data_IF_734177245339
#
_entry.id   IF_734177245339
#
_cell.length_a   1.000
_cell.length_b   1.000
_cell.length_c   1.000
_cell.angle_alpha   90.00
_cell.angle_beta   90.00
_cell.angle_gamma   90.00
#
_symmetry.space_group_name_H-M   'P 1'
#
loop_
_entity.id
_entity.type
_entity.pdbx_description
1 polymer ?
#
# COMPACT_ATOMS: atom_id res chain seq x y z
N UNK A 1 4.36 16.71 -9.06
CA UNK A 1 3.46 16.49 -8.13
C UNK A 1 2.34 16.91 -8.63
N UNK A 2 1.51 18.07 -8.68
CA UNK A 2 0.23 18.51 -8.49
C UNK A 2 -0.69 18.04 -9.21
N UNK A 3 -0.63 17.03 -10.36
CA UNK A 3 -1.28 16.61 -11.14
C UNK A 3 -1.75 15.14 -10.47
N UNK A 4 -0.88 14.68 -9.54
CA UNK A 4 -1.22 12.90 -8.98
C UNK A 4 -1.65 13.37 -7.47
N UNK A 5 -2.13 14.38 -6.69
CA UNK A 5 -2.44 14.06 -6.00
C UNK A 5 -3.95 13.99 -5.89
N UNK A 6 -4.84 14.58 -6.95
CA UNK A 6 -5.89 14.57 -7.40
C UNK A 6 -6.49 13.06 -7.22
N UNK A 7 -5.82 11.97 -7.95
CA UNK A 7 -6.67 10.02 -8.04
C UNK A 7 -5.90 9.94 -6.66
N UNK A 8 -5.27 10.17 -5.88
CA UNK A 8 -4.99 9.60 -4.80
C UNK A 8 -6.04 9.83 -3.60
N UNK A 9 -6.56 11.12 -3.12
CA UNK A 9 -7.61 11.80 -2.67
C UNK A 9 -9.03 11.13 -3.08
N UNK A 10 -9.19 10.93 -4.24
CA UNK A 10 -10.11 10.51 -5.11
C UNK A 10 -10.14 9.17 -4.75
N UNK A 11 -8.96 8.28 -4.95
CA UNK A 11 -9.13 6.52 -4.43
C UNK A 11 -9.45 6.57 -2.66
N UNK A 12 -9.02 7.51 -1.54
CA UNK A 12 -8.93 7.51 -0.01
C UNK A 12 -10.47 7.67 -0.09
N UNK A 13 -11.19 8.66 -0.93
CA UNK A 13 -12.64 8.85 -0.70
C UNK A 13 -13.55 7.70 -1.16
N UNK A 14 -13.14 6.89 -2.15
CA UNK A 14 -13.38 5.57 -2.60
C UNK A 14 -13.45 4.88 -1.44
N UNK A 15 -12.31 4.72 -1.25
CA UNK A 15 -12.23 3.24 -0.10
C UNK A 15 -13.22 3.39 1.22
N UNK A 16 -13.54 4.67 1.99
CA UNK A 16 -13.91 5.60 3.04
C UNK A 16 -15.31 5.20 2.91
N UNK A 17 -15.72 5.16 1.52
CA UNK A 17 -17.50 5.56 1.30
C UNK A 17 -17.78 4.01 1.00
N UNK A 18 -16.58 3.40 0.06
CA UNK A 18 -17.67 2.19 -0.64
C UNK A 18 -16.56 1.08 -0.68
N UNK A 19 -15.52 1.19 -0.67
CA UNK A 19 -14.56 -0.28 -0.37
C UNK A 19 -14.36 -1.21 0.79
N UNK A 20 -14.84 -0.22 1.68
CA UNK A 20 -14.78 -0.58 3.08
C UNK A 20 -15.94 -1.38 3.40
N UNK A 21 -16.87 -1.30 2.59
CA UNK A 21 -18.02 -1.50 3.15
C UNK A 21 -18.71 -3.00 2.55
N UNK A 22 -17.34 -3.20 1.49
CA UNK A 22 -17.99 -4.31 0.76
C UNK A 22 -16.93 -5.46 0.46
N UNK A 23 -17.25 -6.10 1.23
CA UNK A 23 -16.62 -7.74 1.10
C UNK A 23 -17.44 -8.25 -0.01
N UNK A 24 -16.37 -8.14 -0.90
CA UNK A 24 -16.36 -9.07 -2.00
C UNK A 24 -15.88 -10.28 -1.86
N UNK A 25 -17.35 -11.68 -2.52
CA UNK A 25 -17.15 -12.54 -1.88
C UNK A 25 -17.44 -13.04 -0.71
N UNK A 26 -17.92 -12.35 0.27
CA UNK A 26 -17.57 -12.64 2.03
C UNK A 26 -16.04 -12.63 2.62
N UNK A 27 -14.88 -12.69 1.57
CA UNK A 27 -13.30 -13.38 1.67
C UNK A 27 -12.36 -12.58 1.28
N UNK A 28 -12.86 -11.21 0.66
CA UNK A 28 -11.91 -10.36 0.35
C UNK A 28 -11.96 -8.86 0.28
N UNK A 29 -10.69 -8.41 0.99
CA UNK A 29 -10.60 -6.87 1.21
C UNK A 29 -10.28 -6.07 0.41
N UNK A 30 -10.75 -5.02 -0.60
CA UNK A 30 -9.97 -4.19 -1.38
C UNK A 30 -9.45 -3.11 -0.38
N UNK A 31 -8.38 -2.51 -0.04
CA UNK A 31 -7.40 -1.36 1.02
C UNK A 31 -6.65 -0.95 -0.07
N UNK A 32 -7.15 0.24 -0.69
CA UNK A 32 -6.21 1.29 -1.46
C UNK A 32 -5.18 1.83 -0.68
N UNK A 33 -5.52 1.58 0.79
CA UNK A 33 -4.42 2.28 1.24
C UNK A 33 -3.04 1.94 1.85
N UNK A 34 -3.05 0.59 1.55
CA UNK A 34 -1.77 -0.41 1.32
C UNK A 34 -0.72 0.52 -0.10
N UNK A 35 -1.88 0.64 -0.94
CA UNK A 35 -0.86 1.37 -2.21
C UNK A 35 -0.46 2.73 -1.89
N UNK A 36 -1.22 3.84 -1.13
CA UNK A 36 -0.96 4.73 -0.81
C UNK A 36 0.36 4.69 -0.58
N UNK A 37 0.80 3.31 0.90
CA UNK A 37 1.85 3.52 1.21
C UNK A 37 2.88 2.89 0.77
N UNK A 38 2.57 2.08 -0.38
CA UNK A 38 3.95 1.30 -1.15
C UNK A 38 4.49 2.42 -2.24
N UNK A 39 3.45 3.48 -3.07
CA UNK A 39 3.68 4.53 -3.74
C UNK A 39 4.26 5.90 -3.29
N UNK A 40 4.32 6.13 -1.63
CA UNK A 40 4.98 7.09 -1.14
C UNK A 40 6.50 6.80 -1.22
N UNK A 41 6.64 8.41 -1.27
CA UNK A 41 8.27 8.79 -1.47
C UNK A 41 8.89 7.93 -0.21
N UNK A 42 9.90 6.96 -0.94
CA UNK A 42 10.85 7.20 0.02
C UNK A 42 12.37 7.99 0.39
N UNK A 43 12.10 8.07 1.78
CA UNK A 43 13.77 8.62 2.63
C UNK A 43 14.15 8.56 3.42
N UNK A 44 15.58 7.95 3.54
CA UNK A 44 16.26 7.95 4.01
C UNK A 44 15.67 8.25 5.59
N UNK A 45 15.76 7.05 6.58
CA UNK A 45 16.27 7.64 8.30
C UNK A 45 14.61 8.59 8.32
N UNK A 46 13.72 9.13 7.82
CA UNK A 46 12.47 9.77 7.25
C UNK A 46 11.66 9.36 8.31
N UNK A 47 11.19 9.69 9.96
CA UNK A 47 10.22 9.71 10.43
C UNK A 47 8.81 10.13 9.63
N UNK A 48 8.58 10.89 8.65
CA UNK A 48 7.75 11.40 8.08
C UNK A 48 6.80 10.18 7.78
N UNK A 49 7.81 8.85 7.01
CA UNK A 49 7.06 8.12 6.55
C UNK A 49 5.98 7.18 8.02
N UNK A 50 6.30 7.24 8.76
CA UNK A 50 6.15 6.53 9.91
C UNK A 50 5.09 7.44 10.26
N UNK A 51 4.68 8.70 10.94
CA UNK A 51 3.97 9.82 11.09
C UNK A 51 2.90 9.46 10.14
N UNK A 52 3.42 10.23 8.85
CA UNK A 52 1.52 9.95 7.65
C UNK A 52 1.51 8.73 7.88
N UNK A 53 1.76 7.49 7.89
CA UNK A 53 0.86 6.11 7.72
C UNK A 53 0.47 5.87 9.05
N UNK A 54 0.52 6.70 10.50
CA UNK A 54 -0.11 6.84 11.18
C UNK A 54 -1.44 7.82 11.12
N UNK A 55 -1.40 8.64 10.81
CA UNK A 55 -2.68 9.74 10.38
C UNK A 55 -3.41 8.42 9.54
N UNK A 56 -2.86 8.46 8.45
CA UNK A 56 -3.81 7.81 7.50
C UNK A 56 -4.29 6.44 7.91
N UNK A 57 -3.65 5.85 9.02
CA UNK A 57 -4.10 4.75 9.44
C UNK A 57 -5.38 4.87 10.58
N UNK A 58 -4.98 6.41 11.31
CA UNK A 58 -6.22 6.61 12.01
C UNK A 58 -6.73 7.22 11.58
N UNK A 59 -7.11 7.81 10.37
CA UNK A 59 -8.34 8.59 9.54
C UNK A 59 -9.16 7.31 9.33
N UNK A 60 -8.74 5.86 8.89
CA UNK A 60 -9.77 4.75 8.22
C UNK A 60 -10.24 4.03 10.03
N UNK A 61 -9.28 3.94 10.57
CA UNK A 61 -9.99 3.65 12.23
C UNK A 61 -11.56 4.43 13.12
N UNK A 62 -11.28 5.58 12.41
CA UNK A 62 -12.41 6.75 12.78
C UNK A 62 -13.51 6.29 11.77
N UNK A 63 -13.31 5.69 10.55
CA UNK A 63 -14.53 5.73 9.92
C UNK A 63 -15.50 4.16 10.00
N UNK A 64 -13.85 3.37 10.56
CA UNK A 64 -14.48 2.32 10.50
C UNK A 64 -14.68 1.69 11.98
N UNK A 65 -14.82 2.62 12.71
CA UNK A 65 -15.07 2.05 14.56
C UNK A 65 -13.94 1.05 14.78
N UNK A 66 -12.74 1.48 14.14
CA UNK A 66 -11.77 0.10 14.21
C UNK A 66 -10.12 1.17 15.68
N UNK A 67 -10.28 0.22 17.07
CA UNK A 67 -9.59 1.13 17.67
C UNK A 67 -8.24 0.51 17.98
N UNK A 68 -7.78 1.55 16.53
CA UNK A 68 -6.34 1.92 16.33
C UNK A 68 -5.84 0.71 15.45
N UNK A 69 -6.79 0.23 15.03
CA UNK A 69 -6.01 -1.56 14.22
C UNK A 69 -5.11 -0.89 13.01
N UNK A 70 -6.00 -0.49 12.11
CA UNK A 70 -5.02 0.26 10.92
C UNK A 70 -4.06 1.44 10.96
N UNK A 71 -4.11 1.90 11.95
CA UNK A 71 -3.27 2.97 12.69
C UNK A 71 -2.00 2.18 12.60
N UNK A 72 -1.92 0.87 14.11
CA UNK A 72 -1.06 0.39 14.30
C UNK A 72 -0.32 -0.99 13.10
N UNK A 73 -1.67 -1.00 11.82
CA UNK A 73 -1.27 -1.63 10.83
C UNK A 73 -0.56 -1.42 9.74
N UNK A 74 -0.88 0.62 9.73
CA UNK A 74 0.09 1.30 8.90
C UNK A 74 1.65 1.32 9.17
N UNK A 75 1.90 1.37 10.49
CA UNK A 75 3.01 1.84 10.53
C UNK A 75 3.74 0.75 10.59
N UNK A 76 3.31 -0.26 11.09
CA UNK A 76 4.27 -1.70 11.26
C UNK A 76 4.21 -1.94 9.66
N UNK A 77 3.39 -1.75 8.98
CA UNK A 77 3.77 -2.12 7.21
C UNK A 77 4.73 -0.53 6.76
N UNK A 78 4.85 0.42 7.11
CA UNK A 78 5.78 1.38 6.43
C UNK A 78 7.19 1.39 7.24
N UNK A 79 7.37 0.87 8.60
CA UNK A 79 8.36 0.65 9.09
C UNK A 79 9.26 -0.51 8.56
N UNK A 80 8.53 -1.77 8.37
CA UNK A 80 9.12 -3.20 6.92
C UNK A 80 8.87 -2.26 5.81
N UNK A 81 8.30 -2.00 5.14
CA UNK A 81 8.62 -1.26 4.04
C UNK A 81 10.10 -0.30 4.01
N UNK A 82 10.49 0.48 4.76
CA UNK A 82 11.92 1.04 4.46
C UNK A 82 12.67 0.60 4.78
N UNK A 83 12.58 -0.56 5.42
CA UNK A 83 13.53 -1.67 5.64
C UNK A 83 13.76 -2.64 4.47
N UNK A 84 12.54 -3.07 4.00
CA UNK A 84 12.68 -3.88 2.57
C UNK A 84 12.88 -3.47 1.28
N UNK A 85 12.78 -1.87 1.40
CA UNK A 85 13.16 -1.02 0.37
C UNK A 85 14.63 -1.23 0.08
N UNK A 86 15.48 -0.71 1.06
CA UNK A 86 17.02 -0.68 1.02
C UNK A 86 17.54 -2.27 0.30
N UNK A 87 16.62 -3.23 1.15
CA UNK A 87 17.17 -4.34 0.73
C UNK A 87 17.09 -4.90 -0.76
N UNK A 88 15.77 -4.51 -1.41
CA UNK A 88 15.95 -4.52 -2.79
C UNK A 88 16.00 -3.94 -3.63
N UNK A 89 16.13 -2.68 -3.73
CA UNK A 89 16.07 -1.64 -4.57
C UNK A 89 17.71 -1.17 -4.44
N UNK A 90 18.11 -0.53 -3.21
CA UNK A 90 19.45 -0.72 -2.83
C UNK A 90 19.27 1.04 -2.88
N UNK A 91 20.17 1.68 -1.66
CA UNK A 91 20.00 2.98 -1.69
C UNK A 91 20.45 4.10 -2.79
N UNK A 92 21.11 3.63 -3.44
CA UNK A 92 21.72 5.24 -4.34
C UNK A 92 20.42 5.40 -5.31
N UNK A 93 19.64 3.84 -5.53
CA UNK A 93 18.74 3.89 -6.51
C UNK A 93 17.72 4.08 -6.05
N UNK A 94 16.85 4.35 -4.88
CA UNK A 94 15.49 4.95 -4.14
C UNK A 94 15.71 6.52 -3.90
N UNK A 95 17.16 7.01 -3.89
CA UNK A 95 17.43 8.32 -4.20
C UNK A 95 17.09 9.19 -5.08
N UNK A 96 17.42 8.12 -6.13
CA UNK A 96 16.88 9.00 -7.84
C UNK A 96 15.46 9.06 -8.12
N UNK A 97 14.68 7.61 -7.29
CA UNK A 97 13.51 7.60 -7.23
C UNK A 97 12.29 8.07 -6.94
N UNK A 98 11.49 9.19 -7.40
CA UNK A 98 10.62 10.07 -7.09
C UNK A 98 9.05 9.31 -6.75
N UNK A 99 9.03 8.12 -7.18
CA UNK A 99 8.21 7.20 -7.03
C UNK A 99 8.42 5.91 -7.40
N UNK A 100 8.12 4.94 -6.49
CA UNK A 100 8.31 3.13 -6.28
C UNK A 100 7.09 2.98 -6.98
N UNK A 101 7.12 2.78 -8.77
CA UNK A 101 6.16 2.66 -9.46
C UNK A 101 6.63 1.01 -10.36
N UNK A 102 6.16 0.63 -10.69
CA UNK A 102 5.81 -0.35 -11.96
C UNK A 102 6.80 0.29 -13.21
N UNK A 103 6.23 1.71 -13.55
CA UNK A 103 6.76 2.21 -14.34
C UNK A 103 8.53 2.10 -13.95
N UNK A 104 9.06 2.76 -12.99
CA UNK A 104 10.48 2.77 -13.05
C UNK A 104 11.16 1.74 -12.27
N UNK A 105 10.17 0.63 -11.62
CA UNK A 105 10.98 -0.44 -10.75
C UNK A 105 10.85 -1.46 -12.33
N UNK A 106 10.19 -1.78 -13.10
CA UNK A 106 10.01 -2.48 -14.09
C UNK A 106 8.92 -3.77 -13.25
N UNK A 107 7.96 -4.79 -13.82
CA UNK A 107 7.06 -5.39 -13.53
C UNK A 107 7.58 -6.65 -12.02
N UNK A 108 8.63 -7.37 -12.72
CA UNK A 108 9.55 -8.08 -11.76
C UNK A 108 9.78 -7.58 -10.59
N UNK A 109 10.64 -6.49 -10.85
CA UNK A 109 11.05 -5.67 -9.92
C UNK A 109 10.19 -5.43 -8.60
N UNK A 110 8.87 -4.92 -9.09
CA UNK A 110 7.71 -4.02 -8.49
C UNK A 110 7.49 -5.16 -7.82
N UNK A 111 6.92 -6.75 -8.45
CA UNK A 111 6.62 -7.66 -7.60
C UNK A 111 7.11 -8.42 -6.50
N UNK A 112 8.65 -8.24 -6.92
CA UNK A 112 8.89 -8.79 -5.28
C UNK A 112 9.01 -7.72 -4.36
N UNK A 113 9.05 -6.55 -4.95
CA UNK A 113 9.16 -5.12 -3.80
C UNK A 113 7.02 -4.82 -3.26
N UNK A 114 6.58 -5.52 -3.98
CA UNK A 114 5.30 -4.57 -3.50
C UNK A 114 4.89 -6.00 -2.61
N UNK A 115 4.40 -7.14 -3.11
CA UNK A 115 3.87 -8.37 -3.23
C UNK A 115 3.78 -8.69 -1.64
N UNK A 116 5.29 -8.72 -0.73
CA UNK A 116 5.61 -9.06 0.86
C UNK A 116 5.03 -7.83 1.74
N UNK A 117 4.69 -6.90 1.25
CA UNK A 117 4.37 -6.01 2.21
C UNK A 117 2.89 -5.84 2.42
N UNK A 118 2.18 -6.27 0.93
CA UNK A 118 0.76 -6.41 0.62
C UNK A 118 -0.10 -7.88 1.65
N UNK A 119 0.97 -8.45 1.39
CA UNK A 119 1.02 -9.65 2.66
C UNK A 119 0.80 -9.63 4.38
N UNK A 120 1.99 -8.75 4.16
CA UNK A 120 2.39 -8.78 5.36
C UNK A 120 1.02 -7.35 6.12
N UNK A 121 0.32 -6.59 5.20
CA UNK A 121 -0.62 -5.83 5.66
C UNK A 121 -1.94 -6.68 6.02
N UNK A 122 -2.01 -7.66 4.96
CA UNK A 122 -3.50 -8.07 5.50
C UNK A 122 -3.33 -9.19 6.31
N UNK A 123 -2.12 -9.67 6.39
CA UNK A 123 -1.48 -10.89 8.00
C UNK A 123 -1.38 -9.93 9.07
N UNK A 124 -1.56 -8.73 9.65
CA UNK A 124 -1.63 -8.01 10.65
C UNK A 124 -3.01 -7.66 10.84
N UNK A 125 -3.95 -7.16 9.84
CA UNK A 125 -4.95 -7.19 9.56
C UNK A 125 -6.29 -8.74 10.00
N UNK A 126 -5.51 -9.77 9.63
CA UNK A 126 -6.25 -10.95 10.04
C UNK A 126 -6.01 -11.31 11.35
N UNK A 127 -4.62 -10.56 11.47
CA UNK A 127 -4.44 -11.67 13.40
C UNK A 127 -4.69 -10.96 14.31
N UNK A 128 -4.93 -9.53 14.05
CA UNK A 128 -6.53 -8.68 14.75
C UNK A 128 -7.39 -8.69 14.88
N UNK A 129 -8.17 -8.90 13.60
CA UNK A 129 -9.38 -8.75 13.04
C UNK A 129 -10.45 -10.19 13.80
N UNK A 130 -9.63 -11.32 13.30
CA UNK A 130 -10.06 -12.72 13.18
C UNK A 130 -9.60 -13.39 14.55
N UNK A 131 -8.93 -13.05 15.70
CA UNK A 131 -8.30 -13.66 16.48
C UNK A 131 -7.95 -15.27 16.54
N UNK A 132 -8.07 -15.90 15.19
CA UNK A 132 -8.03 -17.61 15.10
C UNK A 132 -6.80 -17.34 13.69
N UNK A 133 -5.41 -17.44 14.65
CA UNK A 133 -3.90 -17.32 14.17
C UNK A 133 -3.50 -18.04 12.75
N UNK A 134 -4.48 -19.27 12.57
CA UNK A 134 -4.15 -20.47 11.65
C UNK A 134 -5.17 -20.96 11.23
N UNK A 135 -6.62 -20.46 11.16
CA UNK A 135 -7.52 -21.03 10.04
C UNK A 135 -7.35 -21.11 8.21
N UNK A 136 -7.51 -22.06 8.35
CA UNK A 136 -7.54 -22.45 6.25
C UNK A 136 -8.81 -21.30 5.91
N UNK A 137 -9.39 -20.60 6.08
CA UNK A 137 -10.67 -19.34 6.04
C UNK A 137 -9.54 -18.18 6.03
N UNK A 138 -8.51 -17.64 7.11
CA UNK A 138 -8.11 -16.80 7.29
C UNK A 138 -6.58 -16.95 6.52
N UNK A 139 -5.97 -17.98 5.96
CA UNK A 139 -5.20 -18.27 4.87
C UNK A 139 -5.81 -17.60 3.69
N UNK A 140 -6.44 -18.50 2.97
CA UNK A 140 -7.34 -17.88 1.99
C UNK A 140 -7.44 -16.32 1.96
N UNK A 141 -8.53 -16.06 2.78
CA UNK A 141 -8.20 -14.48 2.91
C UNK A 141 -7.47 -13.53 3.06
N UNK A 142 -6.25 -14.01 2.92
CA UNK A 142 -4.59 -12.96 3.38
C UNK A 142 -4.53 -13.54 1.97
N UNK A 143 -4.11 -14.33 0.95
CA UNK A 143 -4.00 -14.44 -0.10
C UNK A 143 -4.47 -14.20 -1.25
N UNK A 144 -5.98 -14.23 -1.06
CA UNK A 144 -6.70 -13.40 -2.22
C UNK A 144 -7.06 -12.19 -2.10
N UNK A 145 -7.01 -11.79 -0.74
CA UNK A 145 -7.08 -9.68 -0.57
C UNK A 145 -5.76 -9.44 -1.20
N UNK A 146 -4.66 -10.41 -1.04
CA UNK A 146 -3.17 -9.75 -1.16
C UNK A 146 -3.41 -9.70 -2.59
N UNK A 147 -3.74 -10.77 -3.79
CA UNK A 147 -3.57 -10.86 -5.11
C UNK A 147 -4.21 -9.67 -5.56
N UNK A 148 -5.88 -9.97 -4.97
CA UNK A 148 -6.90 -8.97 -5.77
C UNK A 148 -6.49 -7.26 -6.07
N UNK A 149 -5.59 -6.52 -4.32
CA UNK A 149 -4.74 -5.64 -4.49
C UNK A 149 -3.84 -5.09 -4.87
N UNK A 150 -2.79 -6.10 -5.23
CA UNK A 150 -1.92 -6.53 -6.16
C UNK A 150 -2.70 -6.14 -7.50
N UNK A 151 -3.37 -6.58 -7.88
CA UNK A 151 -3.71 -6.18 -9.63
C UNK A 151 -4.38 -4.98 -9.91
N UNK A 152 -5.36 -4.75 -8.04
CA UNK A 152 -5.78 -3.20 -8.31
C UNK A 152 -4.79 -2.24 -8.30
N UNK A 153 -3.70 -2.58 -7.69
CA UNK A 153 -2.52 -1.42 -7.52
C UNK A 153 -1.90 -1.54 -9.39
N UNK A 154 -1.94 -2.31 -9.88
CA UNK A 154 -1.36 -2.53 -11.03
C UNK A 154 -2.11 -1.91 -12.09
N UNK A 155 -3.65 -2.14 -12.19
CA UNK A 155 -4.37 -1.26 -12.95
C UNK A 155 -4.27 -0.18 -12.86
N UNK A 156 -4.56 0.47 -11.60
CA UNK A 156 -4.32 1.99 -10.89
C UNK A 156 -3.05 2.24 -11.72
N UNK A 157 -2.22 1.89 -11.65
CA UNK A 157 -0.73 2.72 -11.96
C UNK A 157 -0.40 2.56 -13.33
N UNK A 158 -1.18 1.86 -14.09
CA UNK A 158 -1.17 2.22 -15.71
C UNK A 158 -2.45 2.95 -15.98
N UNK A 159 -3.17 3.41 -15.43
CA UNK A 159 -4.71 4.25 -15.63
C UNK A 159 -4.27 5.62 -15.92
N UNK A 160 -3.50 6.11 -14.15
CA UNK A 160 -3.00 7.16 -13.80
C UNK A 160 -1.89 7.58 -13.30
N UNK A 161 -0.59 6.66 -13.64
CA UNK A 161 0.47 7.06 -13.70
C UNK A 161 1.11 7.16 -15.06
N UNK A 162 0.88 7.99 -15.91
CA UNK A 162 1.20 7.85 -17.08
C UNK A 162 3.34 8.11 -17.29
N UNK A 163 3.56 7.13 -18.12
CA UNK A 163 5.07 7.08 -18.67
C UNK A 163 5.22 8.71 -19.47
N UNK A 164 5.18 9.67 -19.15
CA UNK A 164 4.91 11.00 -19.69
C UNK A 164 5.84 12.09 -18.41
N UNK A 165 5.89 11.41 -17.30
CA UNK A 165 6.81 12.40 -16.20
C UNK A 165 8.58 11.96 -16.29
N UNK A 166 8.60 10.90 -16.62
CA UNK A 166 9.43 10.35 -16.88
C UNK A 166 11.21 10.75 -17.59
N UNK A 167 10.48 11.45 -18.91
CA UNK A 167 11.34 11.92 -19.66
C UNK A 167 11.95 13.13 -19.55
N UNK A 168 11.10 14.07 -18.67
CA UNK A 168 11.32 15.25 -18.85
C UNK A 168 12.49 16.13 -17.99
N UNK A 169 13.55 14.93 -17.19
CA UNK A 169 14.43 14.87 -16.28
C UNK A 169 15.40 14.76 -16.67
N UNK A 170 15.89 14.53 -17.99
CA UNK A 170 16.78 14.14 -19.03
C UNK A 170 16.99 15.26 -20.05
N UNK A 171 16.62 16.48 -19.86
CA UNK A 171 17.03 17.65 -20.78
C UNK A 171 17.81 18.71 -19.87
#
# INVERSE_FOLDING_TARGET
MKNNIIPFILLLFLQVFVLNKVLFFNYVIISPLVMILLLYKYQKDSKETLVVSFFLGLLFDVFNDSLGLYSLTCVLVAYFRNLWVLKIIGEERTEELNLLSVHALGGFQFFIYAFPIIIMFYSILSLFEFGEYLSLNNLIFIFLSSISNYVLIIIFQYLFLNNNNISNEWR
#
